data_IF_210438811562
#
_entry.id   IF_210438811562
#
_cell.length_a   1.000
_cell.length_b   1.000
_cell.length_c   1.000
_cell.angle_alpha   90.00
_cell.angle_beta   90.00
_cell.angle_gamma   90.00
#
_symmetry.space_group_name_H-M   'P 1'
#
loop_
_entity.id
_entity.type
_entity.pdbx_description
1 polymer ?
#
# COMPACT_ATOMS: atom_id res chain seq x y z
N UNK A 1 11.79 32.97 -10.59
CA UNK A 1 12.79 32.93 -8.89
C UNK A 1 12.89 31.13 -9.09
N UNK A 2 13.94 30.67 -9.39
CA UNK A 2 14.02 29.03 -8.84
C UNK A 2 14.64 29.45 -6.74
N UNK A 3 13.98 28.68 -6.42
CA UNK A 3 14.06 28.74 -5.21
C UNK A 3 15.05 27.57 -5.18
N UNK A 4 16.53 27.71 -5.16
CA UNK A 4 17.37 26.62 -4.40
C UNK A 4 16.81 26.08 -3.63
N UNK A 5 16.17 24.91 -3.41
CA UNK A 5 15.69 24.07 -2.33
C UNK A 5 16.98 23.54 -1.21
N UNK A 6 17.34 24.73 -0.35
CA UNK A 6 19.01 24.21 0.35
C UNK A 6 18.71 23.03 1.43
N UNK A 7 18.91 21.92 0.54
CA UNK A 7 20.16 21.04 1.67
C UNK A 7 18.90 20.49 2.92
N UNK A 8 17.64 21.20 3.06
CA UNK A 8 16.80 20.57 4.07
C UNK A 8 15.53 20.20 3.51
N UNK A 9 15.07 19.15 3.05
CA UNK A 9 13.42 18.97 2.92
C UNK A 9 12.32 19.49 3.39
N UNK A 10 11.18 19.45 2.74
CA UNK A 10 10.13 20.58 2.55
C UNK A 10 9.43 20.50 3.99
N UNK A 11 8.99 21.80 4.54
CA UNK A 11 8.30 21.94 5.61
C UNK A 11 7.20 21.95 4.87
N UNK A 12 5.74 21.29 5.94
CA UNK A 12 4.46 21.77 5.51
C UNK A 12 4.13 22.88 5.85
N UNK A 13 4.57 24.20 6.30
CA UNK A 13 4.20 25.72 5.75
C UNK A 13 4.40 25.78 4.63
N UNK A 14 5.30 25.40 4.20
CA UNK A 14 6.27 25.59 2.59
C UNK A 14 5.35 24.74 1.59
N UNK A 15 4.97 24.15 1.74
CA UNK A 15 4.53 23.21 0.63
C UNK A 15 3.38 23.67 -0.26
N UNK A 16 3.46 23.75 -1.37
CA UNK A 16 3.05 24.29 -2.40
C UNK A 16 1.23 23.50 -2.37
N UNK A 17 0.23 24.16 -2.47
CA UNK A 17 -1.14 24.43 -2.68
C UNK A 17 -1.03 24.19 -4.00
N UNK A 18 -1.51 22.66 -4.64
CA UNK A 18 -1.74 22.43 -6.26
C UNK A 18 -3.19 22.82 -6.79
N UNK A 19 -4.04 23.37 -5.70
CA UNK A 19 -5.23 23.89 -6.52
C UNK A 19 -4.98 25.59 -6.58
N UNK A 20 -4.32 26.12 -5.71
CA UNK A 20 -3.97 27.77 -5.96
C UNK A 20 -2.77 28.11 -6.81
N UNK A 21 -1.65 27.01 -6.60
CA UNK A 21 -0.34 27.43 -6.99
C UNK A 21 -0.04 25.95 -8.22
N UNK A 22 -0.52 25.65 -9.14
CA UNK A 22 -0.26 24.11 -9.19
C UNK A 22 1.44 24.54 -9.95
N UNK A 23 1.55 25.67 -10.59
CA UNK A 23 2.88 26.11 -11.53
C UNK A 23 4.14 25.80 -10.13
N UNK A 24 3.79 25.83 -8.84
CA UNK A 24 5.27 25.38 -7.94
C UNK A 24 5.20 24.06 -7.58
N UNK A 25 4.34 23.57 -8.05
CA UNK A 25 4.28 22.00 -8.11
C UNK A 25 4.35 21.25 -8.82
N UNK A 26 5.22 21.77 -9.90
CA UNK A 26 5.39 21.09 -11.37
C UNK A 26 4.68 20.81 -12.16
N UNK A 27 3.05 21.21 -12.00
CA UNK A 27 2.27 21.35 -12.64
C UNK A 27 1.88 22.78 -13.44
N UNK A 28 2.98 23.00 -14.67
CA UNK A 28 3.11 24.00 -15.73
C UNK A 28 1.77 23.86 -16.73
N UNK A 29 1.10 24.95 -16.76
CA UNK A 29 -0.23 25.14 -17.69
C UNK A 29 -1.31 24.54 -16.63
N UNK A 30 -1.44 23.85 -15.96
CA UNK A 30 -2.81 23.20 -14.97
C UNK A 30 -3.22 24.57 -14.66
N UNK A 31 -4.51 24.93 -14.17
CA UNK A 31 -5.38 26.07 -13.69
C UNK A 31 -5.77 25.12 -12.07
N UNK A 32 -6.05 24.38 -12.33
CA UNK A 32 -5.74 23.69 -10.60
C UNK A 32 -5.68 21.86 -11.36
N UNK A 33 -4.55 21.47 -9.52
CA UNK A 33 -4.25 19.83 -9.81
C UNK A 33 -4.80 19.56 -8.10
N UNK A 34 -4.82 18.18 -8.65
CA UNK A 34 -4.85 17.52 -7.32
C UNK A 34 -3.68 16.63 -6.78
N UNK A 35 -2.45 16.63 -7.62
CA UNK A 35 -0.92 16.21 -7.34
C UNK A 35 -0.06 17.07 -7.01
N UNK A 36 0.50 17.77 -6.36
CA UNK A 36 1.70 18.02 -6.32
C UNK A 36 3.39 17.41 -5.63
N UNK A 37 4.01 17.96 -6.86
CA UNK A 37 5.27 17.31 -6.89
C UNK A 37 6.34 18.45 -7.14
N UNK A 38 6.56 19.07 -6.36
CA UNK A 38 7.78 20.51 -7.05
C UNK A 38 8.80 19.77 -7.23
N UNK A 39 9.32 18.69 -6.56
CA UNK A 39 10.70 17.82 -7.00
C UNK A 39 11.29 17.36 -8.41
N UNK A 40 10.19 17.14 -8.89
CA UNK A 40 9.98 16.32 -10.16
C UNK A 40 10.03 14.78 -9.95
N UNK A 41 9.30 14.30 -9.22
CA UNK A 41 10.03 12.47 -9.47
C UNK A 41 8.55 11.56 -10.44
N UNK A 42 7.88 12.09 -10.66
CA UNK A 42 6.93 12.10 -11.61
C UNK A 42 7.43 13.02 -12.93
N UNK A 43 6.84 12.20 -14.39
CA UNK A 43 7.39 12.73 -15.09
C UNK A 43 5.54 13.56 -15.99
N UNK A 44 5.69 14.59 -16.51
CA UNK A 44 4.27 15.56 -16.28
C UNK A 44 2.89 14.43 -17.13
N UNK A 45 3.41 13.58 -18.12
CA UNK A 45 2.95 12.40 -18.30
C UNK A 45 1.96 11.75 -17.48
N UNK A 46 2.75 11.34 -16.03
CA UNK A 46 2.50 10.02 -15.50
C UNK A 46 1.84 11.20 -14.37
N UNK A 47 1.94 12.67 -13.91
CA UNK A 47 1.36 13.36 -12.97
C UNK A 47 -0.37 13.50 -13.31
N UNK A 48 -0.58 13.89 -15.09
CA UNK A 48 -1.56 14.01 -15.51
C UNK A 48 -2.36 13.40 -15.76
N UNK A 49 -1.91 11.82 -15.69
CA UNK A 49 -2.60 10.52 -15.77
C UNK A 49 -3.04 10.05 -14.50
N UNK A 50 -2.40 10.11 -13.28
CA UNK A 50 -2.74 10.45 -11.49
C UNK A 50 -4.12 11.72 -11.44
N UNK A 51 -3.56 12.87 -11.93
CA UNK A 51 -4.66 13.74 -12.19
C UNK A 51 -6.06 13.51 -11.88
N UNK A 52 -6.28 12.81 -13.33
CA UNK A 52 -7.25 12.26 -14.19
C UNK A 52 -8.13 11.00 -13.52
N UNK A 53 -7.45 10.55 -12.75
CA UNK A 53 -7.75 9.01 -11.37
C UNK A 53 -8.22 10.31 -10.21
N UNK A 54 -7.83 11.26 -10.05
CA UNK A 54 -8.02 12.03 -8.26
C UNK A 54 -9.09 12.62 -8.96
N UNK A 55 -9.20 13.64 -10.34
CA UNK A 55 -10.48 13.79 -10.67
C UNK A 55 -11.74 13.23 -10.62
N UNK A 56 -11.76 12.28 -11.16
CA UNK A 56 -12.76 11.05 -11.59
C UNK A 56 -13.15 10.55 -10.21
N UNK A 57 -12.29 10.50 -9.42
CA UNK A 57 -12.49 10.23 -7.84
C UNK A 57 -13.19 11.15 -7.07
N UNK A 58 -13.12 12.17 -7.36
CA UNK A 58 -14.61 13.03 -7.02
C UNK A 58 -15.77 13.13 -7.61
N UNK A 59 -15.65 12.92 -9.03
CA UNK A 59 -17.10 12.93 -9.56
C UNK A 59 -17.79 11.24 -9.80
N UNK A 60 -16.93 10.31 -9.39
CA UNK A 60 -17.73 9.17 -9.81
C UNK A 60 -17.91 8.54 -7.97
N UNK A 61 -17.39 8.61 -6.95
CA UNK A 61 -17.58 8.49 -6.03
C UNK A 61 -19.09 9.23 -5.16
N UNK A 62 -19.64 8.56 -4.57
CA UNK A 62 -20.99 9.43 -4.06
C UNK A 62 -20.28 10.17 -3.05
N UNK A 63 -21.18 11.57 -3.17
CA UNK A 63 -21.09 12.39 -1.85
C UNK A 63 -21.41 11.87 -0.44
N UNK A 64 -20.64 12.16 0.54
CA UNK A 64 -21.00 11.52 1.58
C UNK A 64 -21.33 12.57 2.71
N UNK A 65 -21.38 13.85 2.63
CA UNK A 65 -21.85 14.85 3.19
C UNK A 65 -23.80 14.72 3.35
N UNK A 66 -24.19 15.88 4.33
CA UNK A 66 -25.44 15.61 4.40
C UNK A 66 -25.99 16.72 3.27
N UNK A 67 -25.54 17.60 2.69
CA UNK A 67 -25.68 18.55 1.80
C UNK A 67 -24.72 18.78 0.27
N UNK A 68 -25.00 18.04 -0.63
CA UNK A 68 -24.28 17.88 -2.13
C UNK A 68 -24.73 18.52 -2.71
N UNK A 69 -24.76 20.24 -2.86
CA UNK A 69 -25.04 21.34 -3.66
C UNK A 69 -24.44 21.19 -5.38
N UNK A 70 -23.85 20.68 -5.71
CA UNK A 70 -23.44 19.95 -7.00
C UNK A 70 -22.97 18.33 -7.36
N UNK A 71 -22.50 18.50 -8.90
CA UNK A 71 -22.30 17.13 -9.16
C UNK A 71 -21.28 16.30 -9.26
N UNK A 72 -20.10 17.27 -8.57
CA UNK A 72 -18.59 16.93 -8.06
C UNK A 72 -18.35 16.88 -6.77
N UNK A 73 -19.09 16.19 -6.10
CA UNK A 73 -19.04 16.53 -4.14
C UNK A 73 -19.07 15.27 -3.55
N UNK A 74 -18.34 13.85 -4.43
CA UNK A 74 -17.52 12.71 -3.98
C UNK A 74 -16.44 13.13 -2.97
N UNK A 75 -15.73 12.40 -2.74
CA UNK A 75 -14.66 11.87 -1.71
C UNK A 75 -13.45 13.04 -2.54
N UNK A 76 -12.77 13.80 -2.03
CA UNK A 76 -11.41 14.20 -2.56
C UNK A 76 -9.92 13.39 -2.60
N UNK A 77 -9.13 13.24 -3.21
CA UNK A 77 -7.70 13.21 -3.27
C UNK A 77 -6.92 13.51 -3.56
N UNK A 78 -5.69 14.29 -2.70
CA UNK A 78 -4.98 14.64 -3.22
C UNK A 78 -3.41 13.98 -2.50
N UNK A 79 -2.44 14.25 -3.67
CA UNK A 79 -1.35 13.60 -3.53
C UNK A 79 0.13 14.91 -3.37
N UNK A 80 0.87 14.46 -1.98
CA UNK A 80 2.16 15.50 -1.62
C UNK A 80 3.23 14.45 -2.07
N UNK A 81 4.25 14.85 -3.04
CA UNK A 81 4.82 14.18 -3.24
C UNK A 81 6.43 14.76 -3.19
N UNK A 82 7.46 14.01 -2.82
CA UNK A 82 8.37 14.60 -2.65
C UNK A 82 9.87 13.94 -2.21
N UNK A 83 11.11 14.52 -2.34
CA UNK A 83 11.97 13.58 -1.86
C UNK A 83 12.60 13.83 -0.57
N UNK A 84 12.36 14.85 0.16
CA UNK A 84 12.38 14.62 1.31
C UNK A 84 11.45 15.93 2.16
N UNK A 85 11.13 15.36 3.63
CA UNK A 85 10.70 16.16 4.77
C UNK A 85 11.64 16.68 5.13
N UNK A 86 11.36 17.78 5.29
CA UNK A 86 12.26 19.18 6.68
C UNK A 86 12.62 18.04 7.99
N UNK A 87 13.88 17.85 8.39
CA UNK A 87 13.85 17.73 9.34
C UNK A 87 13.96 18.81 10.66
N UNK A 88 13.14 19.00 11.90
CA UNK A 88 13.43 20.31 12.94
C UNK A 88 13.76 19.94 13.85
N UNK A 89 15.20 20.58 14.47
CA UNK A 89 15.87 20.19 15.46
C UNK A 89 16.75 19.14 16.21
N UNK A 90 17.09 19.15 17.12
CA UNK A 90 18.17 18.07 17.38
C UNK A 90 17.98 16.89 18.05
N UNK A 91 16.79 16.94 18.45
CA UNK A 91 15.96 15.81 18.54
C UNK A 91 14.77 15.13 17.37
N UNK A 92 15.25 15.00 16.49
CA UNK A 92 14.81 15.04 14.92
C UNK A 92 13.57 13.27 15.24
N UNK A 93 11.86 13.69 15.40
CA UNK A 93 10.84 12.62 15.17
C UNK A 93 10.97 11.88 13.98
N UNK A 94 10.60 10.48 14.67
CA UNK A 94 10.98 9.53 13.72
C UNK A 94 10.04 10.03 12.09
N UNK A 95 10.46 9.37 11.00
CA UNK A 95 9.87 9.73 9.66
C UNK A 95 8.87 9.70 9.41
N UNK A 96 8.27 8.39 10.46
CA UNK A 96 6.55 8.27 10.58
C UNK A 96 5.73 9.34 10.79
N UNK A 97 6.66 9.91 12.45
CA UNK A 97 5.56 10.84 12.78
C UNK A 97 6.06 11.75 12.09
N UNK A 98 7.03 12.28 11.28
CA UNK A 98 7.00 13.80 10.05
C UNK A 98 5.82 13.30 9.29
N UNK A 99 6.09 12.56 8.23
CA UNK A 99 4.82 11.95 7.46
C UNK A 99 3.72 11.92 7.97
N UNK A 100 3.26 11.74 9.27
CA UNK A 100 1.57 11.82 9.44
C UNK A 100 1.55 13.68 9.78
N UNK A 101 2.65 14.20 10.90
CA UNK A 101 2.00 15.45 11.20
C UNK A 101 2.10 16.21 9.80
N UNK A 102 2.88 16.24 9.09
CA UNK A 102 2.97 16.51 7.38
C UNK A 102 1.81 16.52 6.96
N UNK A 103 1.07 15.16 6.28
CA UNK A 103 0.09 14.89 5.59
C UNK A 103 -1.71 15.40 6.68
N UNK A 104 -1.86 14.84 7.79
CA UNK A 104 -2.63 15.69 8.66
C UNK A 104 -2.43 17.33 8.26
N UNK A 105 -1.47 18.08 8.38
CA UNK A 105 -1.23 20.07 8.40
C UNK A 105 -1.74 20.04 6.53
N UNK A 106 -1.09 19.55 6.32
CA UNK A 106 -2.11 19.53 4.60
C UNK A 106 -3.07 19.36 4.25
N UNK A 107 -3.69 18.28 4.96
CA UNK A 107 -5.41 17.85 5.00
C UNK A 107 -6.28 18.85 5.32
N UNK A 108 -5.67 19.05 6.69
CA UNK A 108 -6.70 20.08 7.87
C UNK A 108 -6.24 21.45 8.18
N UNK A 109 -5.41 21.84 7.20
CA UNK A 109 -4.84 23.05 7.04
C UNK A 109 -4.26 24.33 6.20
N UNK A 110 -3.72 23.22 5.13
CA UNK A 110 -3.06 24.18 4.32
C UNK A 110 -4.12 23.88 3.04
N UNK A 111 -4.43 22.91 2.46
CA UNK A 111 -4.85 22.38 1.45
C UNK A 111 -6.62 22.75 1.70
N UNK A 112 -7.07 21.62 2.64
CA UNK A 112 -8.27 21.52 3.29
C UNK A 112 -9.84 21.05 2.31
N UNK A 113 -8.98 20.22 1.50
CA UNK A 113 -10.21 20.21 0.49
C UNK A 113 -11.31 19.48 0.73
N UNK A 114 -12.64 19.75 0.81
CA UNK A 114 -14.15 19.36 1.09
C UNK A 114 -14.52 20.20 1.67
N UNK A 115 -15.62 19.51 2.36
CA UNK A 115 -16.61 20.35 3.32
C UNK A 115 -17.39 19.57 4.36
N UNK A 116 -17.40 18.66 4.62
CA UNK A 116 -17.56 17.48 5.81
C UNK A 116 -16.43 16.64 6.01
N UNK A 117 -14.82 16.79 5.82
CA UNK A 117 -14.09 15.96 6.31
C UNK A 117 -13.69 14.71 5.35
N UNK A 118 -14.39 14.97 4.30
CA UNK A 118 -14.06 13.78 3.41
C UNK A 118 -12.85 13.90 2.21
N UNK A 119 -11.91 14.72 2.87
CA UNK A 119 -10.57 14.94 2.01
C UNK A 119 -9.77 13.80 2.07
N UNK A 120 -9.16 13.31 1.37
CA UNK A 120 -8.07 12.32 1.62
C UNK A 120 -6.70 12.85 1.59
N UNK A 121 -5.55 12.74 1.84
CA UNK A 121 -4.04 13.84 1.72
C UNK A 121 -3.19 12.55 1.74
N UNK A 122 -2.01 11.62 0.23
CA UNK A 122 -1.42 10.90 0.62
C UNK A 122 0.01 12.00 0.53
N UNK A 123 0.88 10.87 1.51
CA UNK A 123 2.40 11.99 1.11
C UNK A 123 3.08 10.60 0.71
N UNK A 124 4.10 11.24 0.45
CA UNK A 124 4.85 10.16 -0.20
C UNK A 124 6.66 11.33 -0.04
N UNK A 125 7.38 10.50 0.64
CA UNK A 125 8.20 11.16 0.62
C UNK A 125 9.95 10.23 -0.11
N UNK A 126 10.22 10.32 -0.64
CA UNK A 126 10.99 8.88 -1.64
C UNK A 126 12.30 8.97 -1.20
N UNK A 127 12.84 10.03 -0.39
CA UNK A 127 14.48 9.86 0.29
C UNK A 127 14.58 9.42 2.13
N UNK A 128 13.49 10.43 2.48
CA UNK A 128 13.15 9.88 4.19
C UNK A 128 12.44 8.20 4.12
N UNK A 129 13.58 7.66 4.81
CA UNK A 129 13.67 5.89 5.06
C UNK A 129 13.01 5.16 6.36
N UNK A 130 11.99 4.48 5.86
CA UNK A 130 11.21 3.80 7.59
C UNK A 130 12.32 2.81 7.54
N UNK A 131 13.14 2.97 8.63
CA UNK A 131 14.19 2.25 9.05
C UNK A 131 13.04 1.37 9.89
N UNK A 132 13.02 -0.02 8.91
CA UNK A 132 12.39 -1.14 9.33
C UNK A 132 13.54 -2.12 9.00
N UNK A 133 13.32 -2.65 10.33
CA UNK A 133 14.19 -4.19 10.16
C UNK A 133 14.67 -4.96 8.86
N UNK A 134 14.14 -4.79 7.61
CA UNK A 134 14.18 -5.52 7.06
C UNK A 134 15.33 -4.21 5.61
N UNK A 135 16.01 -5.22 4.92
CA UNK A 135 17.57 -4.60 4.11
C UNK A 135 16.76 -3.64 2.81
N UNK A 136 15.23 -3.70 2.64
CA UNK A 136 15.00 -2.86 1.72
C UNK A 136 14.57 -1.37 2.22
N UNK A 137 15.06 -0.36 1.43
CA UNK A 137 14.79 1.07 1.99
C UNK A 137 13.72 1.16 1.22
N UNK A 138 12.19 1.40 1.54
CA UNK A 138 11.11 1.93 1.19
C UNK A 138 10.81 3.36 1.71
N UNK A 139 9.99 4.21 0.60
CA UNK A 139 9.65 5.41 0.95
C UNK A 139 8.90 5.64 1.99
N UNK A 140 8.81 6.66 2.66
CA UNK A 140 8.03 7.07 3.46
C UNK A 140 6.59 7.57 2.93
N UNK A 141 5.50 6.49 2.81
CA UNK A 141 4.57 6.96 2.70
C UNK A 141 3.52 6.62 3.94
N UNK A 142 2.51 8.22 3.60
CA UNK A 142 1.32 8.10 4.86
C UNK A 142 -0.10 8.66 4.32
N UNK A 143 -0.97 8.25 4.82
CA UNK A 143 -2.31 8.72 4.35
C UNK A 143 -3.26 9.55 5.40
N UNK A 144 -3.17 10.65 5.26
CA UNK A 144 -4.13 11.20 6.50
C UNK A 144 -5.66 11.29 5.74
N UNK A 145 -6.87 10.68 6.54
CA UNK A 145 -7.92 10.63 6.02
C UNK A 145 -8.84 11.61 7.07
N UNK A 146 -9.74 12.44 6.33
CA UNK A 146 -11.11 12.88 7.18
C UNK A 146 -11.97 12.04 7.78
N UNK A 147 -12.31 12.73 9.09
CA UNK A 147 -13.33 12.12 9.74
C UNK A 147 -14.49 11.19 8.92
N UNK A 148 -14.73 11.77 7.83
CA UNK A 148 -16.24 11.16 7.33
C UNK A 148 -15.26 9.97 6.12
N UNK A 149 -13.81 10.43 5.54
CA UNK A 149 -13.60 9.68 4.50
C UNK A 149 -12.86 8.54 5.86
N UNK A 150 -12.68 8.61 6.84
CA UNK A 150 -12.12 7.40 7.71
C UNK A 150 -12.76 6.36 8.01
N UNK A 151 -14.69 7.26 7.89
CA UNK A 151 -15.66 5.90 8.42
C UNK A 151 -16.04 4.67 7.26
N UNK A 152 -15.21 4.98 5.76
CA UNK A 152 -15.42 3.67 5.38
C UNK A 152 -13.46 3.34 4.74
N UNK A 153 -12.43 4.18 4.62
CA UNK A 153 -11.00 4.41 4.09
C UNK A 153 -10.92 4.07 5.70
N UNK A 154 -10.63 3.47 6.32
CA UNK A 154 -9.92 3.23 7.62
C UNK A 154 -8.62 2.80 7.43
N UNK A 155 -7.99 3.42 9.08
CA UNK A 155 -6.41 2.82 9.26
C UNK A 155 -5.77 1.72 8.45
N UNK A 156 -6.72 0.33 8.99
CA UNK A 156 -6.86 -0.55 8.90
C UNK A 156 -6.59 -0.97 7.16
N UNK A 157 -8.16 -0.55 6.51
CA UNK A 157 -8.18 -0.93 4.91
C UNK A 157 -6.84 0.08 4.30
N UNK A 158 -6.26 1.12 4.71
CA UNK A 158 -5.22 2.21 4.26
C UNK A 158 -3.98 1.19 4.46
N UNK A 159 -3.43 0.52 5.78
CA UNK A 159 -2.55 -0.07 5.62
C UNK A 159 -2.41 -1.68 4.92
N UNK A 160 -3.52 -2.03 4.66
CA UNK A 160 -3.99 -3.27 3.89
C UNK A 160 -3.37 -2.86 2.28
N UNK A 161 -3.92 -1.90 1.67
CA UNK A 161 -3.67 -1.58 0.28
C UNK A 161 -2.51 -1.02 -0.21
N UNK A 162 -1.66 -0.29 1.13
CA UNK A 162 -0.19 -0.02 1.27
C UNK A 162 0.26 -1.27 0.87
N UNK A 163 0.63 -2.56 1.81
CA UNK A 163 0.87 -3.41 1.82
C UNK A 163 0.47 -4.26 0.33
N UNK A 164 -0.58 -4.22 -0.27
CA UNK A 164 -0.50 -4.69 -1.64
C UNK A 164 -0.08 -3.73 -2.82
N UNK A 165 0.43 -2.34 -2.65
CA UNK A 165 0.43 -1.83 -3.23
C UNK A 165 2.03 -1.59 -3.23
N UNK A 166 2.93 -2.12 -2.06
CA UNK A 166 4.43 -1.78 -1.96
C UNK A 166 5.43 -2.68 -3.01
N UNK A 167 4.48 -3.31 -3.87
CA UNK A 167 5.79 -3.55 -4.62
C UNK A 167 6.26 -2.57 -5.90
N UNK A 168 5.20 -1.55 -5.87
CA UNK A 168 5.49 -0.72 -6.84
C UNK A 168 6.76 0.39 -6.78
N UNK A 169 6.22 0.83 -5.55
CA UNK A 169 7.21 1.15 -4.95
C UNK A 169 8.58 0.90 -4.18
N UNK A 170 8.81 -0.32 -3.66
CA UNK A 170 10.05 -0.94 -3.72
C UNK A 170 10.97 -0.92 -5.23
N UNK A 171 9.66 -1.07 -6.18
CA UNK A 171 10.57 -0.83 -7.40
C UNK A 171 10.87 0.36 -8.27
N UNK A 172 10.23 1.60 -7.36
CA UNK A 172 10.70 3.32 -7.59
C UNK A 172 9.77 3.53 -9.17
N UNK A 173 8.53 1.96 -8.92
CA UNK A 173 7.16 2.05 -10.30
C UNK A 173 5.83 3.94 -9.19
N UNK A 174 6.88 4.90 -9.07
CA UNK A 174 5.87 5.96 -7.92
C UNK A 174 4.60 5.92 -8.73
N UNK A 175 4.47 6.47 -10.18
CA UNK A 175 3.16 6.87 -11.08
C UNK A 175 2.12 5.46 -10.99
N UNK A 176 2.80 4.39 -10.86
CA UNK A 176 1.80 3.36 -11.13
C UNK A 176 1.18 2.66 -10.04
N UNK A 177 2.31 2.64 -8.79
CA UNK A 177 2.06 2.33 -7.01
C UNK A 177 0.81 3.64 -6.74
N UNK A 178 0.99 4.54 -7.09
CA UNK A 178 0.38 5.79 -6.84
C UNK A 178 -1.73 5.61 -7.51
N UNK A 179 -1.43 5.43 -8.68
CA UNK A 179 -2.64 4.62 -9.60
C UNK A 179 -3.18 4.17 -9.02
N UNK A 180 -2.60 3.05 -8.67
CA UNK A 180 -3.12 1.46 -7.62
C UNK A 180 -3.66 1.85 -6.75
N UNK A 181 -3.13 2.59 -5.42
CA UNK A 181 -3.40 2.84 -4.51
C UNK A 181 -4.29 4.11 -4.44
N UNK A 182 -4.82 5.05 -5.50
CA UNK A 182 -6.22 5.95 -5.78
C UNK A 182 -7.58 4.83 -6.09
N UNK A 183 -6.95 4.05 -7.20
CA UNK A 183 -8.05 3.37 -7.39
C UNK A 183 -8.74 2.17 -6.42
N UNK A 184 -7.75 1.61 -5.43
CA UNK A 184 -8.42 1.33 -4.48
C UNK A 184 -8.99 1.94 -3.80
N UNK A 185 -8.20 3.40 -3.12
CA UNK A 185 -9.32 4.05 -2.27
C UNK A 185 -10.63 4.64 -2.90
N UNK A 186 -10.92 4.51 -3.85
CA UNK A 186 -12.12 5.15 -5.18
C UNK A 186 -12.69 3.63 -5.01
N UNK A 187 -12.17 2.41 -4.56
CA UNK A 187 -13.43 1.57 -4.63
C UNK A 187 -13.67 1.39 -3.71
N UNK A 188 -12.97 1.56 -2.52
CA UNK A 188 -13.66 1.64 -0.94
C UNK A 188 -14.44 2.97 -0.77
N UNK A 189 -14.25 3.80 -1.26
CA UNK A 189 -15.25 5.15 -1.10
C UNK A 189 -16.67 4.66 -1.71
N UNK A 190 -16.27 4.18 -3.08
CA UNK A 190 -17.77 3.88 -3.83
C UNK A 190 -18.45 2.93 -2.85
N UNK A 191 -17.95 2.32 -2.12
CA UNK A 191 -18.89 1.30 -1.39
C UNK A 191 -18.33 0.03 -1.83
N UNK A 192 -17.45 -0.29 -2.63
CA UNK A 192 -17.43 -1.82 -3.31
C UNK A 192 -16.40 -2.15 -1.92
N UNK A 193 -16.55 -3.50 -1.88
CA UNK A 193 -15.51 -4.22 -0.44
C UNK A 193 -14.60 -4.35 -1.49
N UNK A 194 -13.83 -3.99 -0.33
CA UNK A 194 -12.14 -4.22 -0.57
C UNK A 194 -12.00 -5.82 -0.31
N UNK A 195 -11.22 -6.51 -1.22
CA UNK A 195 -10.86 -8.30 -1.22
C UNK A 195 -10.94 -8.66 0.55
N UNK A 196 -10.36 -7.41 0.89
CA UNK A 196 -9.83 -8.10 2.70
C UNK A 196 -11.36 -9.25 3.33
N UNK A 197 -12.75 -8.27 2.81
CA UNK A 197 -13.48 -9.32 3.96
C UNK A 197 -14.22 -10.91 3.27
N UNK A 198 -13.74 -10.65 2.23
CA UNK A 198 -14.01 -12.08 1.97
C UNK A 198 -12.96 -13.25 2.52
N UNK A 199 -11.67 -12.92 3.05
CA UNK A 199 -10.70 -13.99 3.53
C UNK A 199 -11.12 -14.03 4.97
N UNK A 200 -11.70 -12.77 5.80
CA UNK A 200 -12.12 -12.67 7.09
C UNK A 200 -13.03 -13.83 7.38
N UNK A 201 -14.28 -13.83 6.68
CA UNK A 201 -15.39 -14.50 6.63
C UNK A 201 -14.97 -15.78 6.18
N UNK A 202 -14.45 -15.92 5.22
CA UNK A 202 -14.00 -17.56 4.85
C UNK A 202 -13.20 -18.27 5.83
N UNK A 203 -12.36 -17.54 6.49
CA UNK A 203 -11.37 -18.23 7.49
C UNK A 203 -12.30 -18.74 8.79
N UNK A 204 -13.26 -17.98 8.76
CA UNK A 204 -14.37 -17.92 10.20
C UNK A 204 -15.43 -19.66 9.83
N UNK A 205 -15.90 -19.86 8.44
CA UNK A 205 -16.10 -20.96 8.23
C UNK A 205 -15.60 -22.01 8.22
N UNK A 206 -14.41 -21.98 7.66
CA UNK A 206 -13.33 -23.02 7.72
C UNK A 206 -12.73 -23.74 8.93
N UNK A 207 -12.87 -22.77 10.38
CA UNK A 207 -12.65 -23.53 11.41
C UNK A 207 -13.67 -23.80 12.53
N UNK A 208 -15.26 -23.24 12.16
CA UNK A 208 -15.80 -23.83 12.86
C UNK A 208 -16.14 -25.63 11.95
N UNK A 209 -16.46 -25.43 9.96
CA UNK A 209 -16.16 -26.65 9.78
C UNK A 209 -15.34 -27.63 10.10
N UNK A 210 -13.90 -27.56 10.52
CA UNK A 210 -13.08 -28.21 11.15
C UNK A 210 -13.77 -28.81 12.12
N UNK A 211 -14.07 -27.49 13.02
CA UNK A 211 -14.23 -28.02 14.60
C UNK A 211 -15.28 -29.35 14.81
N UNK A 212 -16.44 -28.89 13.63
CA UNK A 212 -17.38 -29.83 13.94
C UNK A 212 -16.87 -31.02 13.06
N UNK A 213 -16.39 -31.58 12.36
CA UNK A 213 -15.61 -32.58 11.49
C UNK A 213 -15.19 -33.15 12.82
N UNK A 214 -14.38 -32.90 13.89
CA UNK A 214 -13.83 -33.09 15.10
C UNK A 214 -14.46 -33.86 15.85
N UNK A 215 -15.73 -33.43 16.29
CA UNK A 215 -16.56 -33.45 17.49
C UNK A 215 -17.20 -34.48 16.89
N UNK A 216 -17.58 -35.04 15.54
CA UNK A 216 -18.43 -36.35 14.90
C UNK A 216 -17.22 -37.24 15.06
N UNK A 217 -15.86 -37.01 14.64
CA UNK A 217 -15.09 -38.34 15.22
C UNK A 217 -14.94 -38.69 16.19
N UNK A 218 -14.79 -37.64 17.94
CA UNK A 218 -15.11 -38.41 18.82
C UNK A 218 -16.37 -38.94 19.47
N UNK A 219 -17.25 -38.32 18.78
CA UNK A 219 -18.49 -38.99 19.13
C UNK A 219 -18.98 -40.62 18.59
N UNK A 220 -18.06 -40.41 17.67
CA UNK A 220 -17.99 -42.37 16.98
C UNK A 220 -17.09 -43.29 17.32
N UNK A 221 -15.91 -42.32 17.86
CA UNK A 221 -14.46 -43.38 19.00
C UNK A 221 -15.54 -44.17 19.90
N UNK A 222 -16.31 -43.28 20.58
CA UNK A 222 -17.00 -43.59 21.73
C UNK A 222 -17.94 -43.95 22.14
N UNK A 223 -18.93 -44.42 20.71
CA UNK A 223 -20.00 -45.41 20.27
C UNK A 223 -19.53 -46.66 20.17
N UNK A 224 -18.60 -46.91 18.89
CA UNK A 224 -18.31 -48.96 19.00
C UNK A 224 -17.70 -49.30 20.03
N UNK A 225 -18.80 -50.15 20.81
CA UNK A 225 -18.99 -51.06 21.36
C UNK A 225 -19.06 -52.35 20.54
N UNK A 226 -17.58 -52.43 19.88
CA UNK A 226 -16.85 -54.04 19.17
C UNK A 226 -16.89 -54.62 20.30
N UNK A 227 -17.66 -55.58 20.12
CA UNK A 227 -17.75 -56.84 21.22
C UNK A 227 -16.73 -58.02 20.63
N UNK A 228 -15.89 -58.44 21.83
CA UNK A 228 -14.12 -58.64 21.59
C UNK A 228 -14.15 -60.47 20.78
N UNK A 229 -13.44 -60.76 20.58
CA UNK A 229 -13.11 -62.55 20.07
C UNK A 229 -11.40 -62.54 19.68
N UNK A 230 -10.72 -63.30 20.67
CA UNK A 230 -9.20 -63.74 20.05
C UNK A 230 -7.69 -63.34 20.41
N UNK A 231 -7.37 -64.33 21.10
CA UNK A 231 -5.75 -64.56 21.81
C UNK A 231 -5.15 -65.15 20.83
N UNK A 232 -3.96 -64.62 21.27
CA UNK A 232 -2.63 -65.56 20.60
C UNK A 232 -1.53 -64.90 20.33
N UNK A 233 -0.22 -64.86 20.34
CA UNK A 233 0.89 -65.38 21.42
C UNK A 233 2.08 -65.08 20.94
N UNK A 234 3.36 -64.54 21.14
CA UNK A 234 4.48 -64.76 21.10
C UNK A 234 5.04 -62.99 20.21
N UNK A 235 6.11 -63.07 19.99
CA UNK A 235 7.62 -63.71 20.43
C UNK A 235 8.36 -61.99 21.06
N UNK A 236 9.23 -62.19 22.03
CA UNK A 236 10.38 -61.22 22.14
C UNK A 236 10.95 -61.36 20.66
N UNK A 237 11.72 -60.07 20.76
CA UNK A 237 13.48 -59.93 20.63
C UNK A 237 13.67 -58.38 20.14
N UNK A 238 14.35 -58.00 21.21
CA UNK A 238 15.36 -57.24 20.85
C UNK A 238 16.07 -56.54 19.33
N UNK A 239 16.87 -55.32 20.11
CA UNK A 239 17.76 -55.17 19.34
C UNK A 239 18.21 -54.03 17.95
N UNK A 240 18.78 -53.30 18.66
CA UNK A 240 19.68 -52.05 17.84
C UNK A 240 19.82 -51.77 16.38
N UNK A 241 20.34 -50.27 16.58
CA UNK A 241 21.45 -49.40 15.75
C UNK A 241 21.11 -49.30 14.26
N UNK A 242 21.32 -47.71 13.63
CA UNK A 242 22.14 -47.64 12.90
C UNK A 242 21.82 -48.11 11.22
N UNK A 243 22.46 -46.36 10.62
CA UNK A 243 23.28 -46.18 9.54
C UNK A 243 22.01 -46.17 8.09
N UNK A 244 22.39 -45.29 7.63
CA UNK A 244 23.26 -44.93 6.08
C UNK A 244 22.44 -45.08 5.00
N UNK A 245 22.47 -44.11 4.29
CA UNK A 245 22.34 -44.69 2.41
C UNK A 245 21.54 -44.08 2.03
N UNK A 246 21.20 -43.07 0.33
CA UNK A 246 22.05 -42.46 0.49
C UNK A 246 21.77 -42.09 -1.35
N UNK A 247 22.01 -41.28 -1.94
CA UNK A 247 21.98 -41.12 -3.84
C UNK A 247 20.83 -40.42 -4.00
N UNK A 248 21.24 -39.32 -4.94
CA UNK A 248 21.80 -39.25 -5.65
C UNK A 248 21.46 -38.40 -6.92
N UNK A 249 22.39 -37.57 -8.48
CA UNK A 249 21.95 -37.58 -9.32
C UNK A 249 21.69 -35.77 -9.49
N UNK A 250 22.72 -34.84 -9.99
CA UNK A 250 23.60 -34.67 -11.29
C UNK A 250 22.66 -34.30 -12.37
N UNK A 251 22.83 -32.88 -13.37
CA UNK A 251 22.72 -32.29 -14.21
C UNK A 251 22.93 -31.36 -14.66
N UNK A 252 24.29 -31.62 -15.37
CA UNK A 252 25.45 -30.56 -16.11
C UNK A 252 24.49 -29.71 -16.92
N UNK A 253 24.91 -28.93 -18.17
CA UNK A 253 24.92 -28.14 -18.88
C UNK A 253 24.50 -26.98 -19.45
N UNK A 254 24.59 -26.14 -20.16
CA UNK A 254 26.17 -25.90 -20.44
C UNK A 254 25.06 -24.67 -21.71
N UNK A 255 26.55 -23.69 -22.01
CA UNK A 255 26.32 -22.63 -22.95
C UNK A 255 25.98 -21.38 -23.35
N UNK A 256 27.18 -20.52 -23.15
CA UNK A 256 27.70 -19.75 -24.79
C UNK A 256 26.13 -18.81 -25.29
N UNK A 257 26.51 -17.12 -25.74
CA UNK A 257 27.58 -16.94 -26.60
C UNK A 257 26.85 -15.15 -26.53
N UNK A 258 27.60 -14.38 -26.86
CA UNK A 258 28.03 -13.61 -27.82
C UNK A 258 27.09 -12.48 -28.32
N UNK A 259 27.58 -11.36 -28.33
CA UNK A 259 26.76 -10.23 -29.05
C UNK A 259 27.14 -8.92 -29.17
N UNK A 260 27.98 -8.33 -30.11
CA UNK A 260 28.77 -7.04 -30.09
C UNK A 260 27.53 -6.76 -31.33
N UNK A 261 27.34 -5.02 -31.27
CA UNK A 261 26.35 -4.57 -32.33
C UNK A 261 26.81 -3.44 -32.01
N UNK A 262 27.65 -2.37 -33.04
CA UNK A 262 27.97 -1.34 -33.63
C UNK A 262 26.80 -0.63 -34.58
N UNK A 263 27.20 0.87 -34.20
CA UNK A 263 26.34 1.94 -35.29
C UNK A 263 25.68 2.93 -35.21
N UNK A 264 25.82 4.23 -35.15
CA UNK A 264 26.45 4.85 -36.28
C UNK A 264 25.57 5.67 -37.02
N UNK A 265 25.94 7.12 -36.84
CA UNK A 265 25.20 7.77 -37.60
C UNK A 265 24.20 8.85 -37.19
N UNK A 266 24.43 10.29 -36.92
CA UNK A 266 23.79 11.23 -38.09
C UNK A 266 22.52 11.51 -38.02
N UNK A 267 21.88 13.10 -37.41
CA UNK A 267 21.80 14.33 -37.96
C UNK A 267 22.35 15.04 -37.08
#
# INVERSE_FOLDING_TARGET
MRADTCIGGWAPEDYPDPIRLPDLCGRVNWTASFVCDPDGILTSSEADLLDVELITTVRDTPCPCDSCPGKNDGYNIAVALMKRMATTGSGASSPQVRAQGFAMYLRGIAWDYGRCDEGVVILVSTEDRQVRWTRDPVAMIYTATGATAREKLTDEIVDNIYVETREYFTAGRWAEGLKEMVTRYKKVLTGGSSSVTAVVIGCMFSVVGLCAVCVTCFICRTGCKCRGGGQSSFHDHYNRTSSWGGGGGWGDSGGSSGGDGGGGGGF
#
